data_IF_384955138570
#
_entry.id   IF_384955138570
#
_cell.length_a   1.000
_cell.length_b   1.000
_cell.length_c   1.000
_cell.angle_alpha   90.00
_cell.angle_beta   90.00
_cell.angle_gamma   90.00
#
_symmetry.space_group_name_H-M   'P 1'
#
loop_
_entity.id
_entity.type
_entity.pdbx_description
1 polymer ?
#
# COMPACT_ATOMS: atom_id res chain seq x y z
N UNK A 1 0.63 -3.84 17.19
CA UNK A 1 0.93 -3.18 15.99
C UNK A 1 1.02 -4.43 14.89
N UNK A 2 0.51 -4.25 13.75
CA UNK A 2 0.51 -5.30 12.49
C UNK A 2 1.58 -4.75 11.45
N UNK A 3 1.40 -3.80 11.34
CA UNK A 3 1.96 -2.71 10.31
C UNK A 3 1.71 -1.40 9.64
N UNK A 4 2.76 -0.75 9.66
CA UNK A 4 2.59 0.55 9.25
C UNK A 4 2.72 1.26 7.47
N UNK A 5 1.92 2.18 7.05
CA UNK A 5 1.75 1.99 5.90
C UNK A 5 1.89 3.89 5.96
N UNK A 6 3.04 4.59 5.85
CA UNK A 6 3.27 5.90 6.18
C UNK A 6 3.16 6.15 7.89
N UNK A 7 1.80 7.28 7.50
CA UNK A 7 1.38 7.14 8.83
C UNK A 7 0.18 6.76 9.59
N UNK A 8 -0.65 5.45 8.01
CA UNK A 8 -1.32 4.95 8.75
C UNK A 8 -0.78 3.65 9.48
N UNK A 9 -1.40 3.11 10.41
CA UNK A 9 -1.00 1.60 11.51
C UNK A 9 -2.00 0.86 11.57
N UNK A 10 -1.77 -0.13 11.15
CA UNK A 10 -2.75 -1.30 10.90
C UNK A 10 -2.38 -2.41 12.43
N UNK A 11 -3.61 -2.34 13.18
CA UNK A 11 -3.70 -2.87 14.50
C UNK A 11 -5.05 -3.68 14.41
N UNK A 12 -5.38 -4.00 15.60
CA UNK A 12 -6.35 -4.92 16.21
C UNK A 12 -7.43 -4.27 16.32
N UNK A 13 -7.28 -2.70 16.38
CA UNK A 13 -7.89 -1.40 17.03
C UNK A 13 -8.65 -0.68 15.73
N UNK A 14 -7.63 -0.93 14.59
CA UNK A 14 -8.07 0.30 13.58
C UNK A 14 -8.37 -0.94 12.67
N UNK A 15 -6.99 -1.37 11.59
CA UNK A 15 -7.67 -1.96 10.48
C UNK A 15 -6.99 -3.66 10.61
N UNK A 16 -7.39 -4.71 10.96
CA UNK A 16 -6.81 -5.98 10.59
C UNK A 16 -6.57 -6.59 9.74
N UNK A 17 -5.36 -6.53 8.97
CA UNK A 17 -5.42 -7.23 7.73
C UNK A 17 -5.14 -8.93 8.83
N UNK A 18 -6.02 -9.87 7.65
CA UNK A 18 -6.12 -11.48 7.97
C UNK A 18 -4.87 -11.93 7.14
N UNK A 19 -4.80 -11.83 5.79
CA UNK A 19 -3.92 -12.55 5.05
C UNK A 19 -3.05 -11.36 4.86
N UNK A 20 -1.65 -11.23 4.40
CA UNK A 20 -0.96 -10.74 3.69
C UNK A 20 -0.06 -11.85 2.15
N UNK A 21 -0.61 -11.44 1.06
CA UNK A 21 0.15 -11.98 -0.26
C UNK A 21 1.16 -11.04 -0.63
N UNK A 22 2.02 -11.37 -1.03
CA UNK A 22 3.13 -10.85 -1.61
C UNK A 22 3.38 -11.00 -3.47
N UNK A 23 3.44 -10.67 -3.99
CA UNK A 23 3.45 -11.24 -5.59
C UNK A 23 4.67 -10.36 -6.11
N UNK A 24 5.82 -11.09 -6.04
CA UNK A 24 7.42 -9.95 -6.74
C UNK A 24 7.47 -10.82 -8.18
N UNK A 25 7.72 -10.00 -9.49
CA UNK A 25 7.96 -10.56 -10.47
C UNK A 25 9.62 -10.05 -10.71
N UNK A 26 10.23 -11.07 -11.51
CA UNK A 26 11.19 -10.75 -11.79
C UNK A 26 11.40 -11.05 -13.92
N UNK A 27 11.62 -9.68 -14.19
CA UNK A 27 12.20 -10.07 -16.10
C UNK A 27 13.70 -10.64 -16.52
N UNK A 28 12.96 -11.99 -17.00
CA UNK A 28 14.47 -12.79 -17.83
C UNK A 28 13.67 -12.98 -19.03
N UNK A 29 14.59 -11.93 -19.99
CA UNK A 29 14.39 -11.90 -21.38
C UNK A 29 15.19 -13.21 -22.21
N UNK A 30 14.05 -14.16 -22.68
CA UNK A 30 14.73 -15.62 -23.59
C UNK A 30 15.43 -15.26 -24.80
N UNK A 31 16.23 -15.68 -25.23
CA UNK A 31 17.19 -15.71 -25.83
C UNK A 31 17.14 -17.52 -26.55
N UNK A 32 16.94 -17.59 -28.10
CA UNK A 32 16.30 -18.73 -28.44
C UNK A 32 17.77 -19.58 -29.39
N UNK A 33 18.00 -20.67 -29.10
CA UNK A 33 19.26 -21.43 -29.45
C UNK A 33 18.71 -22.48 -30.34
N UNK A 34 19.65 -22.61 -31.24
CA UNK A 34 19.57 -23.50 -32.45
C UNK A 34 19.52 -24.89 -31.90
N UNK A 35 19.04 -25.97 -31.62
CA UNK A 35 19.07 -27.64 -31.02
C UNK A 35 19.16 -27.16 -29.13
N UNK A 36 18.69 -26.23 -28.65
CA UNK A 36 19.17 -26.14 -27.18
C UNK A 36 17.77 -25.22 -26.67
N UNK A 37 17.99 -25.55 -25.10
CA UNK A 37 16.78 -24.79 -24.31
C UNK A 37 17.34 -22.87 -24.58
N UNK A 38 16.40 -22.46 -24.52
CA UNK A 38 16.98 -20.92 -24.77
C UNK A 38 17.30 -20.56 -23.40
N UNK A 39 18.64 -19.87 -24.04
CA UNK A 39 18.95 -18.95 -23.13
C UNK A 39 18.58 -17.64 -21.97
N UNK A 40 18.45 -17.41 -20.79
CA UNK A 40 17.33 -16.14 -20.27
C UNK A 40 18.46 -15.26 -19.32
N UNK A 41 18.11 -14.07 -20.11
CA UNK A 41 18.88 -13.04 -19.34
C UNK A 41 18.41 -11.97 -18.38
N UNK A 42 19.11 -12.23 -17.06
CA UNK A 42 18.23 -11.47 -15.91
C UNK A 42 18.37 -9.90 -16.07
N UNK A 43 17.37 -8.93 -16.64
CA UNK A 43 17.02 -7.81 -16.84
C UNK A 43 16.96 -7.16 -15.59
N UNK A 44 16.48 -7.72 -14.31
CA UNK A 44 16.19 -6.87 -12.56
C UNK A 44 14.87 -7.29 -12.70
N UNK A 45 14.72 -6.68 -11.53
CA UNK A 45 13.22 -6.83 -11.04
C UNK A 45 11.89 -6.06 -11.84
N UNK A 46 10.87 -6.24 -11.54
CA UNK A 46 9.31 -5.96 -12.21
C UNK A 46 8.50 -5.60 -11.38
N UNK A 47 7.37 -5.93 -11.28
CA UNK A 47 6.59 -5.24 -10.79
C UNK A 47 6.41 -6.23 -9.14
N UNK A 48 6.21 -5.49 -7.86
CA UNK A 48 6.31 -6.05 -6.69
C UNK A 48 5.02 -5.82 -5.73
N UNK A 49 3.61 -6.58 -6.38
CA UNK A 49 2.59 -5.84 -5.60
C UNK A 49 2.21 -7.12 -3.83
N UNK A 50 1.61 -6.18 -3.54
CA UNK A 50 1.06 -6.81 -2.12
C UNK A 50 -0.14 -6.81 -1.60
N UNK A 51 -1.02 -7.33 -1.26
CA UNK A 51 -2.80 -7.76 -1.11
C UNK A 51 -2.47 -7.90 0.30
N UNK A 52 -3.54 -6.89 1.37
CA UNK A 52 -3.82 -7.02 1.79
C UNK A 52 -5.67 -7.56 2.24
N UNK A 53 -5.44 -8.63 2.59
CA UNK A 53 -7.23 -9.46 2.56
C UNK A 53 -7.50 -9.15 4.17
N UNK A 54 -8.89 -8.29 5.00
CA UNK A 54 -8.50 -8.76 6.17
C UNK A 54 -10.63 -8.23 6.56
N UNK A 55 -10.38 -8.17 7.91
CA UNK A 55 -12.44 -7.90 7.94
C UNK A 55 -12.75 -7.24 9.25
N UNK A 56 -13.17 -5.65 9.41
CA UNK A 56 -13.37 -5.26 10.16
C UNK A 56 -14.73 -5.37 10.74
N UNK A 57 -15.13 -5.43 12.53
CA UNK A 57 -16.28 -5.30 12.74
C UNK A 57 -16.30 -3.99 13.37
N UNK A 58 -17.58 -2.78 12.97
CA UNK A 58 -16.90 -1.66 13.34
C UNK A 58 -17.27 -1.39 14.93
N UNK A 59 -17.71 -2.49 15.91
CA UNK A 59 -18.21 -2.40 17.10
C UNK A 59 -17.02 -3.34 17.81
N UNK A 60 -15.97 -3.21 17.35
CA UNK A 60 -14.36 -4.47 18.04
C UNK A 60 -13.35 -4.04 17.48
N UNK A 61 -13.11 -3.47 16.52
CA UNK A 61 -12.31 -3.51 15.34
C UNK A 61 -11.69 -2.23 14.97
N UNK A 62 -12.18 -1.41 15.04
CA UNK A 62 -12.58 -0.51 13.83
C UNK A 62 -13.54 -0.32 13.22
N UNK A 63 -13.94 1.19 12.85
CA UNK A 63 -15.18 1.46 12.15
C UNK A 63 -14.41 2.11 10.38
N UNK A 64 -15.78 2.40 9.50
CA UNK A 64 -15.45 2.28 8.39
C UNK A 64 -14.44 3.47 8.12
N UNK A 65 -14.60 4.58 8.56
CA UNK A 65 -13.36 5.46 8.85
C UNK A 65 -11.98 5.46 8.93
N UNK A 66 -11.47 4.19 9.10
CA UNK A 66 -9.92 3.94 8.54
C UNK A 66 -10.01 3.19 7.39
N UNK A 67 -10.66 2.76 6.59
CA UNK A 67 -11.08 2.85 5.12
C UNK A 67 -11.04 4.08 4.49
N UNK A 68 -11.85 4.91 4.79
CA UNK A 68 -12.15 6.31 4.41
C UNK A 68 -10.87 6.99 4.37
N UNK A 69 -9.77 6.58 5.42
CA UNK A 69 -8.76 7.54 5.29
C UNK A 69 -7.93 7.08 5.05
N UNK A 70 -7.77 5.64 4.12
CA UNK A 70 -6.88 4.83 3.46
C UNK A 70 -7.32 5.24 1.95
N UNK A 71 -8.53 5.40 1.82
CA UNK A 71 -9.15 6.33 0.90
C UNK A 71 -8.37 7.29 0.03
N UNK A 72 -8.17 8.10 1.41
CA UNK A 72 -7.39 10.07 1.40
C UNK A 72 -6.37 9.69 0.99
N UNK A 73 -5.66 9.23 1.62
CA UNK A 73 -4.41 8.64 1.13
C UNK A 73 -3.84 8.46 -0.13
N UNK A 74 -4.87 7.47 -0.64
CA UNK A 74 -5.05 6.86 -1.86
C UNK A 74 -4.86 7.91 -2.70
N UNK A 75 -6.15 9.27 -2.60
CA UNK A 75 -6.31 10.07 -3.37
C UNK A 75 -5.19 11.00 -3.46
N UNK A 76 -4.25 11.18 -2.59
CA UNK A 76 -2.94 11.84 -2.54
C UNK A 76 -2.22 11.13 -3.31
N UNK A 77 -2.23 10.23 -3.52
CA UNK A 77 -0.80 9.38 -5.38
C UNK A 77 0.04 9.54 -4.27
N UNK A 78 0.51 9.75 -3.02
CA UNK A 78 1.75 9.32 -3.00
C UNK A 78 2.10 8.47 -2.07
N UNK A 79 3.61 7.83 -2.65
CA UNK A 79 4.22 6.41 -2.32
C UNK A 79 4.52 6.85 -0.68
N UNK A 80 4.12 5.70 0.10
CA UNK A 80 4.69 5.58 1.62
C UNK A 80 5.21 4.45 1.95
N UNK A 81 6.31 4.29 3.27
CA UNK A 81 6.99 3.31 3.42
C UNK A 81 6.18 2.35 4.18
N UNK A 82 5.97 0.73 3.50
CA UNK A 82 5.47 -0.14 4.65
C UNK A 82 6.51 -1.15 4.81
N UNK A 83 6.17 -1.16 6.25
CA UNK A 83 6.81 -1.75 7.64
C UNK A 83 6.25 -2.36 8.46
N UNK A 84 6.46 -3.38 8.04
CA UNK A 84 5.84 -4.83 9.06
C UNK A 84 5.91 -4.46 10.11
N UNK A 85 5.15 -5.20 11.51
CA UNK A 85 5.12 -4.82 13.19
C UNK A 85 6.47 -5.60 13.48
N UNK A 86 7.09 -6.60 12.22
CA UNK A 86 8.09 -7.33 13.06
C UNK A 86 9.33 -6.95 12.78
N UNK A 87 9.63 -5.78 12.16
CA UNK A 87 10.36 -4.86 11.48
C UNK A 87 10.89 -4.71 9.91
N UNK A 88 10.21 -5.60 9.53
CA UNK A 88 10.33 -6.00 7.90
C UNK A 88 10.04 -4.45 7.33
N UNK A 89 11.11 -3.95 6.18
CA UNK A 89 10.95 -2.94 5.41
C UNK A 89 10.34 -3.10 4.19
N UNK A 90 9.59 -3.31 3.44
CA UNK A 90 9.43 -3.14 1.69
C UNK A 90 9.61 -2.61 1.11
N UNK A 91 9.62 -1.25 0.97
CA UNK A 91 10.01 -0.57 0.42
C UNK A 91 9.01 0.86 0.42
N UNK A 92 8.74 1.81 -0.77
CA UNK A 92 7.69 2.64 -0.70
C UNK A 92 6.60 2.01 -1.86
N UNK A 93 5.15 2.12 -1.10
CA UNK A 93 4.19 1.12 -1.72
C UNK A 93 3.09 2.64 -2.26
N UNK A 94 2.08 2.41 -3.29
CA UNK A 94 1.32 3.41 -3.21
C UNK A 94 -0.03 2.57 -3.41
N UNK A 95 -1.47 3.07 -2.84
CA UNK A 95 -2.29 2.23 -3.31
C UNK A 95 -2.81 2.08 -4.83
N UNK A 96 -2.89 0.89 -5.42
CA UNK A 96 -3.40 0.66 -6.36
C UNK A 96 -5.07 0.85 -6.94
N UNK A 97 -6.13 0.03 -5.39
CA UNK A 97 -7.13 -0.21 -5.45
C UNK A 97 -7.54 -0.80 -4.27
N UNK A 98 -8.66 -0.93 -3.76
CA UNK A 98 -9.18 -1.01 -2.40
C UNK A 98 -11.14 -1.51 -2.39
N UNK A 99 -11.04 -2.66 -2.28
CA UNK A 99 -12.72 -3.50 -2.34
C UNK A 99 -12.88 -3.47 -1.32
N UNK A 100 -14.32 -3.27 -1.04
CA UNK A 100 -14.80 -3.53 0.57
C UNK A 100 -16.03 -3.90 0.16
N UNK A 101 -16.70 -4.76 0.94
CA UNK A 101 -17.84 -5.91 0.84
C UNK A 101 -18.17 -5.78 2.21
N UNK A 102 -19.56 -5.06 2.64
CA UNK A 102 -20.39 -4.78 3.72
C UNK A 102 -21.63 -5.77 3.79
N UNK A 103 -21.83 -6.20 4.98
CA UNK A 103 -22.51 -7.03 5.13
C UNK A 103 -23.10 -7.18 6.78
N UNK A 104 -24.19 -7.93 7.28
CA UNK A 104 -24.80 -7.50 7.78
C UNK A 104 -25.19 -5.88 8.65
N UNK A 105 -26.24 -5.51 7.40
CA UNK A 105 -27.04 -3.84 8.04
C UNK A 105 -27.40 -4.34 9.24
N UNK A 106 -27.79 -2.86 10.01
CA UNK A 106 -28.26 -2.78 11.11
C UNK A 106 -29.42 -1.99 10.53
N UNK A 107 -30.41 -1.63 11.08
CA UNK A 107 -31.83 -0.80 10.88
C UNK A 107 -31.34 0.83 10.23
N UNK A 108 -29.90 0.89 10.81
CA UNK A 108 -29.46 2.12 10.38
C UNK A 108 -28.69 2.64 9.15
N UNK A 109 -28.50 1.56 8.38
CA UNK A 109 -27.71 0.96 6.95
C UNK A 109 -26.34 1.40 7.37
N UNK A 110 -25.73 0.96 8.61
CA UNK A 110 -24.38 0.81 9.44
C UNK A 110 -23.88 -0.48 9.33
N UNK A 111 -22.68 -1.22 9.00
CA UNK A 111 -22.29 -2.95 8.55
C UNK A 111 -22.15 -3.46 9.56
N UNK A 112 -22.72 -4.42 10.05
CA UNK A 112 -21.51 -4.93 11.24
C UNK A 112 -20.68 -5.57 11.32
N UNK A 113 -20.22 -6.19 9.90
CA UNK A 113 -18.83 -6.45 8.77
C UNK A 113 -18.73 -6.17 7.61
N UNK A 114 -17.19 -5.43 7.58
CA UNK A 114 -17.07 -5.44 6.46
C UNK A 114 -15.43 -5.71 6.22
N UNK A 115 -15.65 -6.80 5.03
CA UNK A 115 -14.74 -6.98 4.53
C UNK A 115 -13.76 -6.39 3.51
N UNK A 116 -12.21 -6.36 3.70
CA UNK A 116 -11.30 -5.25 2.62
C UNK A 116 -10.40 -6.15 2.12
N UNK A 117 -10.51 -5.88 0.74
CA UNK A 117 -9.11 -6.12 -0.27
C UNK A 117 -8.42 -4.75 -0.30
N UNK A 118 -7.55 -5.02 -0.19
CA UNK A 118 -6.47 -3.38 -0.67
C UNK A 118 -5.03 -4.22 -1.34
N UNK A 119 -5.23 -3.59 -2.51
CA UNK A 119 -3.92 -3.48 -3.39
C UNK A 119 -2.83 -2.57 -3.33
N UNK A 120 -1.67 -3.32 -2.84
CA UNK A 120 -0.24 -1.77 -3.00
C UNK A 120 0.62 -2.40 -3.88
N UNK A 121 0.97 -1.47 -4.68
CA UNK A 121 2.23 -1.32 -6.15
C UNK A 121 3.36 -0.72 -5.43
N UNK A 122 4.54 -1.59 -5.21
CA UNK A 122 6.04 -1.07 -4.90
C UNK A 122 6.31 0.12 -6.16
N UNK A 123 6.67 1.10 -5.50
CA UNK A 123 7.03 2.03 -6.21
C UNK A 123 8.71 2.07 -6.05
N UNK A 124 10.09 1.49 -7.11
CA UNK A 124 10.91 2.16 -6.66
C UNK A 124 11.14 3.50 -7.38
N UNK A 125 10.89 4.13 -6.35
CA UNK A 125 11.69 5.36 -6.59
C UNK A 125 13.01 5.68 -6.21
N UNK A 126 13.99 6.13 -7.33
CA UNK A 126 15.14 6.23 -6.54
C UNK A 126 15.07 7.04 -5.31
N UNK A 127 15.63 6.68 -4.21
CA UNK A 127 15.58 7.50 -3.21
C UNK A 127 15.33 8.76 -2.72
N UNK A 128 15.29 9.67 -3.57
CA UNK A 128 15.61 11.17 -3.63
C UNK A 128 14.68 12.12 -3.79
N UNK A 129 13.17 11.76 -4.93
CA UNK A 129 11.91 12.31 -5.49
C UNK A 129 11.43 12.73 -4.84
N UNK A 130 10.50 11.51 -4.04
CA UNK A 130 9.26 12.00 -3.25
C UNK A 130 9.18 12.56 -2.06
N UNK A 131 10.77 12.46 -1.49
CA UNK A 131 10.74 13.11 0.27
C UNK A 131 11.27 14.64 -0.45
N UNK A 132 11.71 14.79 -1.43
CA UNK A 132 12.25 16.00 -2.18
C UNK A 132 11.02 17.35 -2.40
N UNK A 133 9.71 16.40 -3.01
CA UNK A 133 8.56 17.54 -2.82
C UNK A 133 7.79 18.29 -1.80
N UNK A 134 8.10 17.32 -0.28
CA UNK A 134 7.53 18.04 1.12
C UNK A 134 8.48 18.66 1.56
N UNK A 135 10.15 19.11 0.67
CA UNK A 135 10.90 20.10 1.09
C UNK A 135 10.79 21.28 0.69
N UNK A 136 10.31 21.20 -0.65
CA UNK A 136 10.14 22.39 -1.34
C UNK A 136 8.61 23.46 -1.37
N UNK A 137 8.04 22.09 -0.75
CA UNK A 137 6.65 23.16 -0.29
C UNK A 137 6.75 23.76 1.13
N UNK A 138 7.63 23.64 1.81
CA UNK A 138 7.58 24.22 3.38
C UNK A 138 8.18 25.71 2.83
N UNK A 139 9.78 25.19 2.11
CA UNK A 139 10.69 26.10 1.71
C UNK A 139 10.14 27.17 1.18
N UNK A 140 8.89 27.17 -0.15
CA UNK A 140 8.44 28.15 -0.92
C UNK A 140 7.49 28.86 0.34
N UNK A 141 6.62 28.44 1.18
CA UNK A 141 5.58 28.78 1.68
C UNK A 141 6.94 30.15 3.20
N UNK A 142 8.19 29.63 3.37
CA UNK A 142 8.38 30.92 4.47
C UNK A 142 9.11 31.48 3.21
N UNK A 143 9.75 31.52 2.33
CA UNK A 143 10.34 32.04 1.37
C UNK A 143 9.69 33.65 0.68
N UNK A 144 7.90 33.58 0.65
CA UNK A 144 7.11 34.02 0.12
C UNK A 144 6.66 35.07 1.45
N UNK A 145 6.97 34.49 2.37
CA UNK A 145 6.24 35.31 3.59
C UNK A 145 7.44 36.50 4.43
N UNK A 146 8.57 36.24 3.58
CA UNK A 146 9.33 37.90 3.83
C UNK A 146 9.71 38.05 2.60
N UNK A 147 9.10 38.66 2.15
CA UNK A 147 9.17 39.63 1.01
C UNK A 147 8.30 40.96 0.87
#
# INVERSE_FOLDING_TARGET
MMMAYGLFVFALDTASYRELQRRTSWRHAPQSRVGRRPARQFLGPAEDTITLTGTLLPHFTGGQQNLDYLREMANQGAAWPLIEGNGSYYGLFIIEGMNEGKSHHMRDGSAQKIEFDLSLQRIDEDSGNALGRLGNLTARALTGALA
#
